data_IF_211086134730
#
_entry.id   IF_211086134730
#
_cell.length_a   1.000
_cell.length_b   1.000
_cell.length_c   1.000
_cell.angle_alpha   90.00
_cell.angle_beta   90.00
_cell.angle_gamma   90.00
#
_symmetry.space_group_name_H-M   'P 1'
#
loop_
_entity.id
_entity.type
_entity.pdbx_description
1 polymer ?
#
# COMPACT_ATOMS: atom_id res chain seq x y z
N UNK A 1 -15.32 39.26 -4.36
CA UNK A 1 -15.12 38.38 -5.57
C UNK A 1 -16.46 37.57 -5.95
N UNK A 2 -17.02 37.68 -6.64
CA UNK A 2 -18.84 36.60 -6.52
C UNK A 2 -18.72 35.46 -7.65
N UNK A 3 -18.84 34.30 -7.03
CA UNK A 3 -18.92 33.68 -8.46
C UNK A 3 -20.54 32.54 -8.07
N UNK A 4 -21.18 32.14 -9.10
CA UNK A 4 -22.29 31.08 -9.23
C UNK A 4 -22.17 29.86 -9.13
N UNK A 5 -21.24 29.31 -9.21
CA UNK A 5 -20.78 27.80 -8.56
C UNK A 5 -19.30 27.89 -8.52
N UNK A 6 -19.45 26.60 -7.68
CA UNK A 6 -18.02 26.10 -7.38
C UNK A 6 -18.07 24.92 -7.03
N UNK A 7 -16.59 24.71 -8.27
CA UNK A 7 -15.90 22.92 -8.49
C UNK A 7 -14.97 22.58 -7.25
N UNK A 8 -15.32 21.83 -6.51
CA UNK A 8 -14.58 21.04 -6.13
C UNK A 8 -13.69 20.03 -6.17
N UNK A 9 -12.36 20.14 -6.83
CA UNK A 9 -11.86 18.84 -7.12
C UNK A 9 -10.52 18.16 -6.08
N UNK A 10 -10.41 18.87 -4.87
CA UNK A 10 -9.81 18.14 -4.35
C UNK A 10 -9.85 16.57 -3.69
N UNK A 11 -8.99 15.98 -3.41
CA UNK A 11 -9.09 14.58 -2.63
C UNK A 11 -8.59 15.27 -1.86
N UNK A 12 -9.56 14.16 -0.49
CA UNK A 12 -9.19 14.68 0.63
C UNK A 12 -7.95 14.02 1.12
N UNK A 13 -7.11 14.35 2.32
CA UNK A 13 -5.69 13.82 2.38
C UNK A 13 -5.86 12.74 3.23
N UNK A 14 -5.18 11.94 2.61
CA UNK A 14 -5.22 10.40 3.72
C UNK A 14 -5.02 10.91 4.98
N UNK A 15 -6.33 9.75 5.49
CA UNK A 15 -5.98 9.65 6.99
C UNK A 15 -6.52 8.40 7.68
N UNK A 16 -5.42 7.62 7.70
CA UNK A 16 -5.86 6.20 8.29
C UNK A 16 -6.17 6.37 9.79
N UNK A 17 -5.96 7.61 10.51
CA UNK A 17 -6.59 7.74 11.74
C UNK A 17 -7.99 8.46 11.66
N UNK A 18 -8.57 8.77 10.85
CA UNK A 18 -9.90 9.09 10.65
C UNK A 18 -10.71 8.67 9.62
N UNK A 19 -10.16 7.61 9.30
CA UNK A 19 -11.00 6.10 8.16
C UNK A 19 -12.10 6.20 8.67
N UNK A 20 -13.08 6.23 8.01
CA UNK A 20 -14.46 5.50 8.03
C UNK A 20 -14.59 4.16 7.25
N UNK A 21 -13.61 3.10 7.18
CA UNK A 21 -12.82 2.07 6.79
C UNK A 21 -13.14 1.12 7.86
N UNK A 22 -13.81 0.31 8.13
CA UNK A 22 -13.60 -0.49 9.28
C UNK A 22 -12.17 -1.42 8.79
N UNK A 23 -11.95 -2.01 7.82
CA UNK A 23 -10.63 -2.61 7.86
C UNK A 23 -9.26 -1.41 7.57
N UNK A 24 -9.36 -0.75 7.49
CA UNK A 24 -8.21 0.71 7.71
C UNK A 24 -8.35 0.81 8.83
N UNK A 25 -9.42 0.86 9.88
CA UNK A 25 -9.28 1.21 11.27
C UNK A 25 -8.95 0.06 11.84
N UNK A 26 -9.19 -1.07 11.40
CA UNK A 26 -8.90 -2.56 12.09
C UNK A 26 -6.95 -2.89 11.49
N UNK A 27 -6.48 -2.45 10.59
CA UNK A 27 -5.34 -2.28 10.16
C UNK A 27 -4.29 -0.97 11.31
N UNK A 28 -4.89 -0.08 11.38
CA UNK A 28 -4.11 1.24 12.21
C UNK A 28 -4.12 0.49 13.43
N UNK A 29 -5.62 -0.29 14.21
CA UNK A 29 -5.35 -0.76 15.49
C UNK A 29 -4.24 -1.66 15.28
N UNK A 30 -4.30 -2.71 14.95
CA UNK A 30 -3.62 -4.05 14.73
C UNK A 30 -1.95 -3.82 14.17
N UNK A 31 -1.73 -2.38 14.72
CA UNK A 31 -0.44 -2.32 14.63
C UNK A 31 0.52 -1.42 13.17
N UNK A 32 -0.24 -0.88 12.29
CA UNK A 32 0.11 -0.50 11.10
C UNK A 32 0.90 1.13 11.31
N UNK A 33 2.33 1.23 10.92
CA UNK A 33 2.44 2.37 10.78
C UNK A 33 2.28 3.51 9.77
N UNK A 34 1.84 4.64 10.07
CA UNK A 34 1.32 5.71 9.15
C UNK A 34 2.17 6.79 9.63
N UNK A 35 2.71 7.62 8.33
CA UNK A 35 3.20 8.85 8.83
C UNK A 35 2.48 9.75 9.48
N UNK A 36 2.74 10.89 9.84
CA UNK A 36 2.24 12.07 10.35
C UNK A 36 1.74 12.94 9.45
N UNK A 37 1.24 12.66 8.10
CA UNK A 37 0.61 13.11 6.69
C UNK A 37 -0.03 11.75 6.26
N UNK A 38 -0.51 11.05 7.34
CA UNK A 38 -1.46 9.91 6.87
C UNK A 38 -1.44 8.58 6.26
N UNK A 39 -0.23 8.54 5.91
CA UNK A 39 0.26 7.66 4.39
C UNK A 39 0.46 5.99 5.48
N UNK A 40 -0.40 5.58 4.93
CA UNK A 40 0.03 3.93 5.32
C UNK A 40 1.64 3.82 4.79
N UNK A 41 2.55 3.40 5.69
CA UNK A 41 3.58 2.76 5.78
C UNK A 41 4.20 1.38 5.26
N UNK A 42 4.58 1.49 3.68
CA UNK A 42 4.85 -0.30 3.69
C UNK A 42 6.57 -0.26 3.16
N UNK A 43 7.30 -1.30 2.89
CA UNK A 43 8.16 -1.59 2.49
C UNK A 43 8.54 -1.06 0.91
N UNK A 44 10.16 -0.23 0.76
CA UNK A 44 9.80 -0.10 -0.68
C UNK A 44 10.22 -0.94 -1.71
N UNK A 45 10.59 -2.35 -1.41
CA UNK A 45 11.05 -3.25 -1.78
C UNK A 45 10.05 -3.99 -2.42
N UNK A 46 9.00 -4.43 -1.69
CA UNK A 46 8.04 -5.41 -1.67
C UNK A 46 6.14 -5.02 -1.49
N UNK A 47 6.48 -3.51 -1.02
CA UNK A 47 5.07 -3.11 -0.60
C UNK A 47 4.76 -3.55 0.68
N UNK A 48 5.21 -4.50 1.49
CA UNK A 48 4.31 -5.28 2.80
C UNK A 48 4.41 -3.70 3.62
N UNK A 49 2.48 -4.00 4.24
CA UNK A 49 2.93 -3.62 5.14
C UNK A 49 3.60 -3.36 6.24
N UNK A 50 4.22 -1.96 6.94
CA UNK A 50 4.93 -2.00 7.91
C UNK A 50 4.47 -2.16 9.53
N UNK A 51 4.99 -2.93 9.82
CA UNK A 51 4.18 -1.99 11.48
C UNK A 51 5.21 -0.76 12.36
N UNK A 52 4.36 -0.33 13.45
CA UNK A 52 5.34 0.92 14.55
C UNK A 52 6.67 0.92 14.58
N UNK A 53 7.36 -0.59 15.03
CA UNK A 53 8.55 -0.80 15.17
C UNK A 53 9.25 -1.48 13.97
N UNK A 54 8.63 -0.90 12.86
CA UNK A 54 9.42 -0.94 11.38
C UNK A 54 9.53 -2.36 10.88
N UNK A 55 8.71 -3.30 11.09
CA UNK A 55 8.71 -5.10 10.49
C UNK A 55 7.82 -4.96 9.64
N UNK A 56 8.12 -5.28 8.31
CA UNK A 56 6.98 -6.19 7.40
C UNK A 56 6.65 -6.87 7.60
N UNK A 57 5.00 -6.71 7.55
CA UNK A 57 4.02 -7.71 8.05
C UNK A 57 4.09 -8.77 7.15
N UNK A 58 4.09 -10.12 7.38
CA UNK A 58 4.82 -11.32 6.66
C UNK A 58 3.33 -11.96 5.59
N UNK A 59 2.63 -10.99 5.64
CA UNK A 59 0.95 -11.51 4.68
C UNK A 59 0.75 -10.68 3.95
N UNK A 60 0.64 -9.15 4.38
CA UNK A 60 -0.05 -8.24 4.27
C UNK A 60 0.49 -6.91 3.19
N UNK A 61 0.07 -7.03 1.69
CA UNK A 61 0.30 -5.57 1.11
C UNK A 61 -0.56 -4.50 1.15
N UNK A 62 0.16 -3.50 0.42
CA UNK A 62 -0.85 -2.12 0.07
C UNK A 62 0.10 -1.41 -0.82
N UNK A 63 -0.88 -1.57 -1.83
CA UNK A 63 -0.09 -0.26 -3.34
C UNK A 63 -0.85 0.59 -3.31
N UNK A 64 -0.30 1.78 -3.99
CA UNK A 64 -1.34 3.07 -5.02
C UNK A 64 -0.68 4.22 -4.08
N UNK A 65 -1.40 5.42 -4.04
CA UNK A 65 -1.12 6.73 -3.76
C UNK A 65 -0.93 6.84 -2.30
N UNK A 66 -1.59 6.00 -1.36
CA UNK A 66 -1.86 6.30 -0.06
C UNK A 66 -0.95 5.89 1.07
N UNK A 67 0.12 4.98 0.25
CA UNK A 67 1.54 4.09 0.73
C UNK A 67 2.28 5.24 1.07
N UNK A 68 3.09 5.15 1.43
CA UNK A 68 4.78 5.80 1.61
C UNK A 68 5.61 5.38 -0.03
N UNK A 69 5.12 4.11 -0.37
CA UNK A 69 5.67 3.78 -1.62
C UNK A 69 5.02 4.58 -2.73
N UNK A 70 4.88 5.89 -3.19
CA UNK A 70 4.23 6.55 -4.02
C UNK A 70 4.80 6.65 -5.26
N UNK A 71 4.18 5.74 -6.19
CA UNK A 71 4.29 5.71 -7.82
C UNK A 71 3.63 6.99 -8.37
N UNK A 72 4.22 7.82 -9.14
CA UNK A 72 3.54 9.18 -9.63
C UNK A 72 2.64 9.11 -10.45
N UNK A 73 1.09 9.72 -9.77
CA UNK A 73 -0.07 9.58 -10.67
C UNK A 73 -0.27 9.24 -12.43
N UNK A 74 1.00 9.75 -12.58
CA UNK A 74 0.97 9.82 -13.95
C UNK A 74 0.96 8.75 -14.66
N UNK A 75 0.24 8.75 -15.90
CA UNK A 75 0.47 7.68 -16.56
C UNK A 75 1.75 7.41 -16.90
N UNK A 76 1.94 5.65 -17.03
CA UNK A 76 3.16 5.59 -17.33
C UNK A 76 3.33 5.54 -19.14
N UNK A 77 5.10 6.04 -19.61
CA UNK A 77 4.66 5.92 -20.89
C UNK A 77 4.57 4.31 -21.42
N UNK A 78 4.35 3.86 -22.60
CA UNK A 78 4.44 2.72 -23.35
C UNK A 78 5.70 2.43 -23.36
N UNK A 79 6.57 1.04 -22.97
CA UNK A 79 7.64 0.26 -23.25
C UNK A 79 8.67 0.84 -22.21
N UNK A 80 7.94 1.11 -21.15
CA UNK A 80 9.36 2.01 -19.91
C UNK A 80 9.10 0.93 -18.77
N UNK A 81 7.75 -0.01 -18.19
CA UNK A 81 8.22 -0.62 -17.21
C UNK A 81 8.12 0.57 -16.09
N UNK A 82 7.47 1.58 -16.40
CA UNK A 82 7.11 2.76 -15.64
C UNK A 82 7.21 2.05 -14.02
N UNK A 83 7.18 3.34 -12.58
CA UNK A 83 7.55 3.29 -11.10
C UNK A 83 6.11 2.21 -10.72
N UNK A 84 4.85 2.42 -11.06
CA UNK A 84 3.93 1.36 -10.71
C UNK A 84 4.04 -0.11 -11.60
N UNK A 85 4.53 -0.37 -12.44
CA UNK A 85 4.56 -1.85 -12.96
C UNK A 85 5.35 -2.51 -11.92
N UNK A 86 6.84 -2.29 -11.69
CA UNK A 86 7.96 -2.51 -11.10
C UNK A 86 7.58 -2.56 -9.83
N UNK A 87 6.71 -1.78 -8.76
CA UNK A 87 6.03 -1.97 -7.67
C UNK A 87 5.07 -2.93 -7.95
N UNK A 88 4.20 -3.07 -8.85
CA UNK A 88 3.08 -4.86 -8.82
C UNK A 88 4.44 -5.53 -8.88
N UNK A 89 5.02 -5.67 -9.69
CA UNK A 89 5.93 -6.86 -10.13
C UNK A 89 6.43 -7.83 -9.30
N UNK A 90 7.08 -6.31 -8.00
CA UNK A 90 8.21 -6.62 -7.19
C UNK A 90 6.61 -7.52 -6.11
N UNK A 91 5.47 -6.89 -5.49
CA UNK A 91 4.80 -6.88 -4.62
C UNK A 91 4.23 -8.72 -4.82
N UNK A 92 3.96 -8.81 -6.34
CA UNK A 92 3.71 -10.08 -6.71
C UNK A 92 4.76 -11.13 -6.46
N UNK A 93 6.19 -11.01 -7.28
CA UNK A 93 6.30 -11.93 -6.91
C UNK A 93 7.10 -11.74 -5.35
N UNK A 94 6.49 -10.93 -4.24
CA UNK A 94 6.99 -11.31 -3.06
C UNK A 94 6.05 -12.48 -2.50
N UNK A 95 4.70 -11.86 -2.78
CA UNK A 95 3.43 -12.40 -2.52
C UNK A 95 3.44 -14.42 -2.90
N UNK A 96 4.04 -14.39 -4.44
CA UNK A 96 3.72 -15.91 -5.33
C UNK A 96 4.99 -16.31 -4.07
N UNK A 97 6.39 -15.92 -3.95
CA UNK A 97 7.36 -16.77 -2.98
C UNK A 97 6.45 -17.27 -1.68
N UNK A 98 5.92 -16.62 -1.05
CA UNK A 98 5.19 -16.50 0.35
C UNK A 98 4.10 -18.04 0.16
N UNK A 99 3.22 -17.95 -1.14
CA UNK A 99 2.50 -18.72 -1.38
C UNK A 99 3.22 -20.21 -1.60
N UNK A 100 4.19 -19.78 -2.63
CA UNK A 100 4.83 -21.25 -2.90
C UNK A 100 5.33 -21.82 -1.36
N UNK A 101 6.34 -21.16 -0.56
CA UNK A 101 7.07 -21.42 0.92
C UNK A 101 6.19 -22.16 1.56
N UNK A 102 4.89 -21.59 1.65
CA UNK A 102 4.04 -21.75 2.71
C UNK A 102 3.26 -23.66 1.94
N UNK A 103 2.76 -23.98 0.17
CA UNK A 103 2.88 -24.87 0.04
C UNK A 103 3.85 -26.38 0.21
N UNK A 104 5.44 -25.77 0.00
CA UNK A 104 6.20 -26.51 0.50
C UNK A 104 6.05 -27.13 1.76
N UNK A 105 5.99 -26.03 2.96
CA UNK A 105 6.02 -26.75 4.15
C UNK A 105 4.39 -27.74 3.96
N UNK A 106 3.72 -27.71 3.82
CA UNK A 106 2.32 -28.09 4.34
C UNK A 106 2.29 -29.33 3.17
N UNK A 107 3.24 -29.75 2.31
CA UNK A 107 3.92 -30.51 1.75
C UNK A 107 4.86 -31.88 2.35
N UNK A 108 5.51 -30.87 3.18
CA UNK A 108 6.44 -32.14 4.20
C UNK A 108 5.73 -32.45 5.30
N UNK A 109 4.80 -31.87 5.82
CA UNK A 109 3.78 -31.77 6.94
C UNK A 109 2.74 -33.26 6.83
N UNK A 110 2.83 -33.78 5.36
CA UNK A 110 1.64 -34.71 5.19
C UNK A 110 2.03 -36.13 4.30
#
# INVERSE_FOLDING_TARGET
IEARALVEARLPDPSLRHTASPLLRGLYEGGAAVTDTGLLSVDPGDSRIVDREGRPHPRRFALGPFTTARNSGAFTRPRTGGPAFRQNDAAARAALSFLRDLSCHGRLAS
#
